data_IF_199676444861
#
_entry.id   IF_199676444861
#
_cell.length_a   1.000
_cell.length_b   1.000
_cell.length_c   1.000
_cell.angle_alpha   90.00
_cell.angle_beta   90.00
_cell.angle_gamma   90.00
#
_symmetry.space_group_name_H-M   'P 1'
#
loop_
_entity.id
_entity.type
_entity.pdbx_description
1 polymer ?
#
# COMPACT_ATOMS: atom_id res chain seq x y z
N UNK A 1 -39.48 -6.85 -12.81
CA UNK A 1 -38.74 -5.66 -12.03
C UNK A 1 -38.38 -6.59 -11.09
N UNK A 2 -36.55 -6.92 -11.22
CA UNK A 2 -36.31 -7.26 -9.81
C UNK A 2 -35.32 -6.16 -8.95
N UNK A 3 -36.30 -6.13 -7.55
CA UNK A 3 -35.87 -4.97 -6.80
C UNK A 3 -35.30 -5.35 -5.85
N UNK A 4 -33.84 -5.62 -6.18
CA UNK A 4 -32.37 -6.06 -5.45
C UNK A 4 -32.50 -4.12 -4.44
N UNK A 5 -32.44 -4.23 -3.12
CA UNK A 5 -32.10 -2.97 -3.30
C UNK A 5 -30.74 -2.43 -3.36
N UNK A 6 -31.26 -1.16 -3.19
CA UNK A 6 -29.75 -0.53 -3.88
C UNK A 6 -28.87 -0.24 -2.77
N UNK A 7 -27.74 -1.11 -3.14
CA UNK A 7 -26.50 -1.00 -1.97
C UNK A 7 -26.54 -0.21 -1.25
N UNK A 8 -26.00 -0.28 0.28
CA UNK A 8 -26.14 1.00 1.14
C UNK A 8 -24.77 1.62 0.68
N UNK A 9 -25.20 2.66 1.13
CA UNK A 9 -23.33 3.44 1.11
C UNK A 9 -22.68 3.13 1.91
N UNK A 10 -21.24 2.96 1.45
CA UNK A 10 -19.61 2.44 2.48
C UNK A 10 -19.65 3.96 3.41
N UNK A 11 -20.05 3.73 4.96
CA UNK A 11 -19.55 4.15 5.93
C UNK A 11 -18.32 4.75 6.03
N UNK A 12 -17.78 6.04 5.85
CA UNK A 12 -16.56 6.73 5.79
C UNK A 12 -15.97 7.40 6.70
N UNK A 13 -15.40 7.28 7.66
CA UNK A 13 -14.77 8.27 8.61
C UNK A 13 -12.77 9.15 8.10
N UNK A 14 -13.08 9.98 8.35
CA UNK A 14 -11.65 10.62 7.46
C UNK A 14 -11.16 11.49 9.20
N UNK A 15 -9.89 11.05 9.05
CA UNK A 15 -8.72 11.65 9.98
C UNK A 15 -7.77 12.30 9.77
N UNK A 16 -7.64 13.53 9.55
CA UNK A 16 -6.63 14.57 9.19
C UNK A 16 -6.56 15.64 9.66
N UNK A 17 -5.45 16.48 10.11
CA UNK A 17 -5.74 17.53 10.76
C UNK A 17 -5.59 18.71 9.74
N UNK A 18 -5.28 18.75 8.74
CA UNK A 18 -5.10 20.05 7.74
C UNK A 18 -6.50 20.29 7.40
N UNK A 19 -7.54 21.19 7.81
CA UNK A 19 -8.83 21.86 7.53
C UNK A 19 -8.97 21.80 6.29
N UNK A 20 -8.56 22.44 5.29
CA UNK A 20 -8.85 22.57 3.74
C UNK A 20 -8.72 21.28 3.67
N UNK A 21 -7.93 20.04 3.43
CA UNK A 21 -7.68 18.57 2.79
C UNK A 21 -9.27 17.76 3.02
N UNK A 22 -9.00 17.91 4.67
CA UNK A 22 -10.41 17.93 5.17
C UNK A 22 -11.67 17.46 4.37
N UNK A 23 -11.84 19.14 4.64
CA UNK A 23 -12.91 19.38 4.30
C UNK A 23 -13.18 19.09 2.15
N UNK A 24 -11.83 19.46 1.58
CA UNK A 24 -12.19 19.16 0.23
C UNK A 24 -12.42 17.63 -0.09
N UNK A 25 -11.68 16.69 0.39
CA UNK A 25 -11.94 15.53 0.70
C UNK A 25 -13.35 14.98 1.08
N UNK A 26 -13.63 15.82 1.86
CA UNK A 26 -15.38 15.47 2.15
C UNK A 26 -16.59 15.89 1.01
N UNK A 27 -16.18 16.88 0.88
CA UNK A 27 -16.80 17.50 -0.35
C UNK A 27 -17.04 16.73 -1.66
N UNK A 28 -15.46 16.10 -2.05
CA UNK A 28 -15.55 14.71 -3.11
C UNK A 28 -16.13 13.52 -3.07
N UNK A 29 -16.26 13.32 -1.92
CA UNK A 29 -16.87 11.88 -1.98
C UNK A 29 -17.99 11.92 -1.25
N UNK A 30 -18.80 13.42 -0.38
CA UNK A 30 -19.98 13.48 -0.61
C UNK A 30 -20.91 13.78 -1.89
N UNK A 31 -20.16 13.62 -3.03
CA UNK A 31 -20.91 14.17 -4.44
C UNK A 31 -21.06 12.65 -5.24
N UNK A 32 -20.65 11.18 -4.18
CA UNK A 32 -20.74 10.35 -4.68
C UNK A 32 -21.69 9.55 -3.62
N UNK A 33 -22.88 9.04 -4.50
CA UNK A 33 -23.89 8.33 -3.72
C UNK A 33 -23.44 6.69 -3.01
N UNK A 34 -22.10 6.42 -3.61
CA UNK A 34 -21.49 5.13 -2.64
C UNK A 34 -21.32 5.38 -2.01
N UNK A 35 -21.15 6.55 -1.43
CA UNK A 35 -20.11 6.84 0.33
C UNK A 35 -21.19 7.44 0.72
N UNK A 36 -20.94 7.61 2.29
CA UNK A 36 -21.28 8.26 3.48
C UNK A 36 -20.59 8.58 4.23
N UNK A 37 -20.55 10.04 4.39
CA UNK A 37 -19.00 10.26 5.73
C UNK A 37 -19.53 10.64 7.14
N UNK A 38 -19.49 9.45 7.84
CA UNK A 38 -20.05 9.28 9.07
C UNK A 38 -19.29 10.29 9.83
N UNK A 39 -18.18 10.29 10.02
CA UNK A 39 -17.11 11.42 10.72
C UNK A 39 -15.96 11.62 9.83
N UNK A 40 -15.40 12.74 10.69
CA UNK A 40 -13.92 13.73 9.74
C UNK A 40 -13.92 14.58 11.07
N UNK A 41 -12.46 13.94 11.41
CA UNK A 41 -11.98 14.62 12.49
C UNK A 41 -10.50 14.80 12.39
N UNK A 42 -9.86 15.81 13.10
CA UNK A 42 -9.00 16.72 13.56
C UNK A 42 -7.55 15.89 14.37
N UNK A 43 -8.29 14.91 15.30
CA UNK A 43 -7.17 14.09 16.02
C UNK A 43 -7.56 12.92 15.98
N UNK A 44 -6.69 11.98 16.89
CA UNK A 44 -6.70 10.06 16.39
C UNK A 44 -7.89 9.63 17.49
N UNK A 45 -7.63 10.53 18.72
CA UNK A 45 -8.69 10.03 20.11
C UNK A 45 -10.38 10.26 19.54
N UNK A 46 -10.57 11.18 18.61
CA UNK A 46 -11.71 11.24 18.22
C UNK A 46 -12.40 10.45 17.35
N UNK A 47 -11.31 10.17 16.43
CA UNK A 47 -11.60 8.69 15.06
C UNK A 47 -11.94 7.95 16.24
N UNK A 48 -11.30 7.43 16.90
CA UNK A 48 -11.38 6.04 18.19
C UNK A 48 -12.42 5.79 18.82
N UNK A 49 -13.37 7.08 19.41
CA UNK A 49 -14.33 7.45 19.95
C UNK A 49 -15.62 7.51 19.13
N UNK A 50 -15.55 7.62 17.89
CA UNK A 50 -16.29 7.34 16.62
C UNK A 50 -16.23 5.66 16.21
N UNK A 51 -15.17 5.66 16.57
CA UNK A 51 -15.27 3.71 15.99
C UNK A 51 -15.78 2.81 16.81
N UNK A 52 -16.01 3.09 18.01
CA UNK A 52 -16.53 2.66 19.15
C UNK A 52 -17.78 2.91 19.16
N UNK A 53 -18.56 3.64 18.68
CA UNK A 53 -20.10 4.19 18.81
C UNK A 53 -21.05 4.02 17.25
N UNK A 54 -20.18 3.94 16.32
CA UNK A 54 -20.50 3.75 15.14
C UNK A 54 -19.96 2.82 14.21
N UNK A 55 -21.04 2.48 13.45
CA UNK A 55 -20.00 1.70 11.81
C UNK A 55 -19.47 2.26 10.88
N UNK A 56 -18.21 1.81 10.82
CA UNK A 56 -17.02 2.49 9.81
C UNK A 56 -17.02 1.48 8.84
N UNK A 57 -17.13 1.40 7.72
CA UNK A 57 -16.64 0.72 6.74
C UNK A 57 -15.28 0.47 5.93
N UNK A 58 -14.82 2.32 6.04
CA UNK A 58 -13.26 2.35 5.86
C UNK A 58 -13.00 3.62 6.45
N UNK A 59 -12.00 3.69 7.35
CA UNK A 59 -11.17 4.62 7.67
C UNK A 59 -10.47 5.59 6.95
N UNK A 60 -10.26 6.65 6.68
CA UNK A 60 -9.47 7.19 5.58
C UNK A 60 -8.10 8.47 6.31
N UNK A 61 -7.04 7.70 6.64
CA UNK A 61 -6.38 8.57 7.67
C UNK A 61 -5.29 8.97 7.58
N UNK A 62 -4.91 10.79 7.37
CA UNK A 62 -3.54 10.85 7.35
C UNK A 62 -2.58 10.15 8.72
N UNK A 63 -1.74 9.60 8.13
CA UNK A 63 -0.41 9.15 9.12
C UNK A 63 0.64 10.06 9.56
N UNK A 64 0.57 11.71 9.06
CA UNK A 64 1.30 12.65 9.63
C UNK A 64 0.36 13.74 10.11
N UNK A 65 0.29 13.75 11.53
CA UNK A 65 -0.38 14.43 12.06
C UNK A 65 0.15 15.34 13.20
N UNK A 66 -0.98 16.85 13.30
CA UNK A 66 0.23 17.52 14.03
C UNK A 66 0.63 17.03 15.41
N UNK A 67 1.86 18.00 15.98
CA UNK A 67 2.50 17.62 17.47
C UNK A 67 1.70 17.38 18.37
N UNK A 68 1.77 16.30 19.34
CA UNK A 68 0.30 15.73 20.60
C UNK A 68 -0.21 15.10 20.30
N UNK A 69 -0.21 14.64 19.17
CA UNK A 69 -1.22 13.32 18.43
C UNK A 69 -0.41 12.35 18.44
N UNK A 70 -0.88 11.10 17.96
CA UNK A 70 -0.17 9.42 17.73
C UNK A 70 0.52 9.79 16.13
N UNK A 71 1.75 9.28 17.20
CA UNK A 71 2.46 8.83 15.48
C UNK A 71 2.07 8.10 14.55
N UNK A 72 2.02 7.89 13.27
CA UNK A 72 1.26 6.85 12.67
C UNK A 72 1.23 5.56 12.44
N UNK A 73 2.33 5.21 12.78
CA UNK A 73 2.72 3.62 13.12
C UNK A 73 1.59 2.99 14.43
N UNK A 74 1.93 4.29 15.61
CA UNK A 74 1.43 3.43 16.74
C UNK A 74 0.32 3.98 16.85
N UNK A 75 -0.47 4.68 15.80
CA UNK A 75 -1.85 4.90 15.44
C UNK A 75 -2.25 3.57 15.03
N UNK A 76 -1.79 3.35 13.38
CA UNK A 76 -2.31 1.73 12.79
C UNK A 76 -2.42 0.97 13.58
N UNK A 77 -1.11 0.79 14.41
CA UNK A 77 -0.94 -0.15 15.41
C UNK A 77 -2.45 -1.19 16.36
N UNK A 78 -2.49 0.42 17.19
CA UNK A 78 -3.67 0.71 18.09
C UNK A 78 -5.17 0.35 16.92
N UNK A 79 -5.09 0.95 15.81
CA UNK A 79 -6.69 0.54 15.48
C UNK A 79 -6.29 -0.88 14.75
N UNK A 80 -5.79 -1.24 14.69
CA UNK A 80 -5.67 -2.63 13.95
C UNK A 80 -6.01 -3.89 15.26
N UNK A 81 -5.21 -3.61 16.52
CA UNK A 81 -6.02 -4.08 17.87
C UNK A 81 -6.82 -3.80 18.00
N UNK A 82 -7.89 -2.96 18.59
CA UNK A 82 -9.26 -2.10 18.53
C UNK A 82 -9.95 -2.64 17.66
N UNK A 83 -9.89 -2.79 15.90
CA UNK A 83 -10.85 -2.71 14.91
C UNK A 83 -10.05 -3.74 13.82
N UNK A 84 -9.87 -4.73 13.92
CA UNK A 84 -9.00 -5.78 12.79
C UNK A 84 -9.40 -6.01 11.98
N UNK A 85 -11.06 -5.66 11.63
CA UNK A 85 -11.51 -5.79 10.59
C UNK A 85 -11.93 -4.66 9.67
N UNK A 86 -11.40 -3.77 10.32
CA UNK A 86 -11.62 -1.83 9.47
C UNK A 86 -10.76 -1.66 8.91
N UNK A 87 -10.92 -1.66 7.00
CA UNK A 87 -10.06 -1.54 6.30
C UNK A 87 -9.57 0.09 6.52
N UNK A 88 -8.21 0.36 6.62
CA UNK A 88 -7.49 1.53 7.00
C UNK A 88 -6.91 1.73 5.80
N UNK A 89 -7.43 2.83 4.90
CA UNK A 89 -7.10 3.62 3.76
C UNK A 89 -5.95 4.94 4.57
N UNK A 90 -4.34 4.53 3.81
CA UNK A 90 -3.53 6.15 4.16
C UNK A 90 -3.44 7.17 2.67
N UNK A 91 -3.79 8.17 3.60
CA UNK A 91 -4.13 9.36 2.34
C UNK A 91 -2.86 10.21 3.05
N UNK A 92 -2.38 10.40 2.40
CA UNK A 92 -0.70 11.00 2.86
C UNK A 92 -0.07 12.24 1.61
N UNK A 93 0.27 12.93 2.13
CA UNK A 93 1.09 13.95 1.23
C UNK A 93 2.60 13.48 0.45
N UNK A 94 3.51 12.64 1.59
CA UNK A 94 4.78 12.37 1.10
C UNK A 94 4.55 10.85 1.58
N UNK A 95 4.67 10.24 -0.04
CA UNK A 95 4.39 8.85 0.22
C UNK A 95 5.94 8.43 1.22
N UNK A 96 6.15 7.52 2.13
CA UNK A 96 7.42 7.11 2.29
C UNK A 96 7.99 5.85 0.98
N UNK A 97 9.23 6.92 0.42
CA UNK A 97 10.18 5.94 -0.31
C UNK A 97 10.60 4.80 -0.16
N UNK A 98 11.00 4.20 1.13
CA UNK A 98 11.24 3.17 1.30
C UNK A 98 9.96 2.79 2.27
N UNK A 99 9.96 1.39 2.05
CA UNK A 99 8.54 0.37 2.93
C UNK A 99 7.53 0.57 3.25
N UNK A 100 6.73 0.75 1.90
CA UNK A 100 5.41 0.32 1.96
C UNK A 100 5.35 -1.03 2.56
N UNK A 101 5.66 -1.86 2.20
CA UNK A 101 5.35 -3.12 2.81
C UNK A 101 5.15 -3.47 3.96
N UNK A 102 6.65 -2.28 4.98
CA UNK A 102 6.55 -2.70 5.99
C UNK A 102 5.23 -2.35 6.92
N UNK A 103 4.89 -0.72 6.30
CA UNK A 103 3.55 -0.31 6.58
C UNK A 103 2.69 -0.99 6.16
N UNK A 104 2.20 -2.10 4.61
CA UNK A 104 0.87 -2.66 5.14
C UNK A 104 0.93 -3.95 5.70
N UNK A 105 2.24 -4.15 6.30
CA UNK A 105 2.38 -5.34 7.58
C UNK A 105 1.86 -4.51 8.50
N UNK A 106 1.80 -3.83 8.88
CA UNK A 106 1.76 -2.77 10.20
C UNK A 106 -0.31 -3.06 9.83
N UNK A 107 -0.83 -3.03 9.14
CA UNK A 107 -1.78 -3.80 8.66
C UNK A 107 -2.69 -2.38 7.91
N UNK A 108 -2.09 -1.49 7.08
CA UNK A 108 -2.73 -0.59 6.26
C UNK A 108 -3.36 -1.61 4.78
N UNK A 109 -4.62 -1.24 4.44
CA UNK A 109 -5.64 -1.95 3.53
C UNK A 109 -4.97 -1.08 2.13
N UNK A 110 -4.65 0.24 2.13
CA UNK A 110 -3.75 0.72 1.17
C UNK A 110 -3.31 2.41 1.27
N UNK A 111 -2.68 2.64 0.28
CA UNK A 111 -2.47 4.28 0.13
C UNK A 111 -2.68 4.80 -1.30
N UNK A 112 -2.92 6.05 -0.69
CA UNK A 112 -3.04 7.15 -1.99
C UNK A 112 -2.47 8.45 -1.40
N UNK A 113 -1.65 8.64 -2.31
CA UNK A 113 -1.32 10.36 -2.06
C UNK A 113 -2.00 11.24 -2.48
N UNK A 114 -1.63 12.15 -1.12
CA UNK A 114 -2.47 13.77 -1.65
C UNK A 114 -2.19 14.44 -3.26
N UNK A 115 -1.38 13.81 -3.72
CA UNK A 115 -0.75 14.44 -5.05
C UNK A 115 -1.59 13.69 -6.14
N UNK A 116 -2.43 12.56 -5.80
CA UNK A 116 -3.11 11.70 -6.96
C UNK A 116 -4.35 12.94 -7.15
N UNK A 117 -5.03 12.73 -8.04
CA UNK A 117 -6.31 12.97 -8.38
C UNK A 117 -7.19 12.68 -7.41
N UNK A 118 -8.40 13.07 -7.35
CA UNK A 118 -9.35 12.71 -5.88
C UNK A 118 -10.02 11.48 -6.25
N UNK A 119 -10.03 11.51 -7.80
CA UNK A 119 -11.26 10.27 -8.32
C UNK A 119 -10.15 8.71 -7.86
N UNK A 120 -8.88 8.65 -7.76
CA UNK A 120 -7.95 7.99 -7.21
C UNK A 120 -8.07 7.77 -5.88
N UNK A 121 -8.63 8.71 -5.05
CA UNK A 121 -9.62 8.06 -3.71
C UNK A 121 -10.57 7.30 -3.79
N UNK A 122 -11.50 7.26 -4.76
CA UNK A 122 -12.86 7.34 -4.48
C UNK A 122 -12.47 5.66 -5.15
N UNK A 123 -11.44 5.32 -5.86
CA UNK A 123 -11.45 3.92 -6.43
C UNK A 123 -10.82 3.21 -5.53
N UNK A 124 -9.76 3.87 -5.14
CA UNK A 124 -8.95 3.46 -3.74
C UNK A 124 -9.82 2.45 -2.55
N UNK A 125 -11.25 3.36 -1.93
CA UNK A 125 -11.72 3.37 -1.32
C UNK A 125 -12.71 1.75 -1.70
N UNK A 126 -13.24 2.04 -2.64
CA UNK A 126 -14.34 1.12 -3.63
C UNK A 126 -13.00 -0.76 -3.21
N UNK A 127 -11.80 -0.31 -3.47
CA UNK A 127 -10.72 -1.41 -3.71
C UNK A 127 -10.83 -2.21 -2.05
N UNK A 128 -10.21 -1.18 -1.25
CA UNK A 128 -10.20 -1.70 0.14
C UNK A 128 -11.26 -2.18 0.74
N UNK A 129 -12.57 -1.35 0.46
CA UNK A 129 -14.09 -2.18 0.82
C UNK A 129 -14.22 -3.60 0.47
N UNK A 130 -13.12 -3.81 -0.39
CA UNK A 130 -13.84 -5.13 -1.16
C UNK A 130 -12.28 -6.32 -0.58
N UNK A 131 -11.76 -5.88 0.11
CA UNK A 131 -10.68 -6.51 0.68
C UNK A 131 -9.15 -7.27 -0.29
N UNK A 132 -9.21 -6.00 -1.31
CA UNK A 132 -8.13 -5.75 -1.85
C UNK A 132 -6.91 -4.77 -1.45
N UNK A 133 -5.88 -4.82 -1.76
CA UNK A 133 -4.81 -3.93 -1.66
C UNK A 133 -4.69 -2.95 -2.37
N UNK A 134 -4.78 -0.89 -1.87
CA UNK A 134 -4.53 -0.45 -3.35
C UNK A 134 -3.30 0.18 -2.68
N UNK A 135 -2.04 0.02 -3.76
CA UNK A 135 -0.88 1.18 -4.11
C UNK A 135 -0.69 2.06 -4.99
N UNK A 136 0.14 3.07 -4.97
CA UNK A 136 0.27 3.61 -5.63
C UNK A 136 0.81 3.25 -6.71
N UNK A 137 0.29 3.83 -7.80
CA UNK A 137 1.24 3.34 -9.37
C UNK A 137 2.89 2.97 -9.49
N UNK A 138 3.16 4.07 -8.85
CA UNK A 138 4.73 4.01 -9.14
C UNK A 138 5.20 3.27 -7.97
N UNK A 139 4.66 2.60 -7.21
CA UNK A 139 5.23 2.16 -5.96
C UNK A 139 4.14 0.53 -6.71
N UNK A 140 5.47 -0.27 -7.00
CA UNK A 140 5.47 -2.01 -7.05
C UNK A 140 5.83 -2.34 -5.60
N UNK A 141 4.46 -2.99 -5.57
CA UNK A 141 4.38 -3.59 -4.09
C UNK A 141 5.61 -4.83 -4.05
N UNK A 142 6.58 -4.18 -3.82
CA UNK A 142 7.88 -5.24 -3.75
C UNK A 142 7.72 -6.34 -2.43
N UNK A 143 6.55 -7.62 -2.62
CA UNK A 143 6.03 -8.38 -2.03
C UNK A 143 7.26 -9.17 -1.47
N UNK A 144 7.57 -8.90 -0.69
CA UNK A 144 8.83 -9.80 0.39
C UNK A 144 10.12 -9.05 0.29
N UNK A 145 10.39 -8.32 1.38
CA UNK A 145 11.58 -8.35 2.04
C UNK A 145 11.95 -9.13 2.55
N UNK A 146 11.86 -10.63 2.29
CA UNK A 146 13.57 -11.39 2.53
C UNK A 146 14.58 -10.67 1.67
N UNK A 147 15.61 -10.12 2.79
CA UNK A 147 17.06 -9.51 1.66
C UNK A 147 17.03 -10.96 0.62
N UNK A 148 17.40 -10.26 -0.53
CA UNK A 148 18.06 -11.60 -1.09
C UNK A 148 19.23 -12.30 -0.68
N UNK A 149 19.38 -13.49 -0.36
CA UNK A 149 20.35 -13.77 -0.43
C UNK A 149 21.53 -13.46 -1.39
N UNK A 150 22.95 -13.50 -0.86
CA UNK A 150 24.23 -13.20 -1.90
C UNK A 150 23.85 -13.72 -3.19
N UNK A 151 23.45 -15.60 -3.10
CA UNK A 151 23.32 -15.91 -4.47
C UNK A 151 22.22 -15.25 -5.38
N UNK A 152 21.16 -15.37 -4.42
CA UNK A 152 19.60 -14.60 -5.35
C UNK A 152 20.45 -13.18 -6.05
N UNK A 153 21.11 -12.06 -5.13
CA UNK A 153 21.41 -10.94 -5.86
C UNK A 153 22.46 -10.81 -7.02
N UNK A 154 23.55 -12.15 -6.77
CA UNK A 154 24.42 -12.50 -7.79
C UNK A 154 24.02 -12.61 -9.11
N UNK A 155 22.81 -13.87 -9.23
CA UNK A 155 22.05 -14.34 -10.13
C UNK A 155 21.26 -12.76 -10.87
N UNK A 156 20.56 -11.71 -10.29
CA UNK A 156 20.11 -10.52 -10.28
C UNK A 156 20.47 -9.70 -11.21
N UNK A 157 21.64 -9.68 -10.77
CA UNK A 157 23.06 -8.44 -11.59
C UNK A 157 23.60 -8.78 -12.70
N UNK A 158 23.78 -10.41 -12.84
CA UNK A 158 24.22 -10.86 -14.15
C UNK A 158 23.34 -10.96 -15.22
N UNK A 159 22.32 -11.19 -14.76
CA UNK A 159 20.60 -11.01 -15.76
C UNK A 159 20.56 -9.13 -16.03
N UNK A 160 21.10 -8.57 -15.28
CA UNK A 160 20.98 -7.12 -16.00
C UNK A 160 21.92 -6.66 -16.11
N UNK A 161 22.91 -7.33 -16.56
CA UNK A 161 24.33 -7.11 -17.01
C UNK A 161 24.06 -8.01 -18.80
N UNK A 162 23.22 -8.80 -18.83
CA UNK A 162 22.74 -9.24 -20.02
C UNK A 162 23.19 -10.71 -20.02
N UNK A 163 23.39 -11.08 -19.14
CA UNK A 163 24.13 -13.02 -19.01
C UNK A 163 22.21 -13.64 -19.34
N UNK A 164 22.53 -14.99 -19.70
CA UNK A 164 21.53 -15.50 -19.86
C UNK A 164 21.66 -16.70 -18.87
N UNK A 165 20.93 -17.38 -18.28
CA UNK A 165 20.62 -18.31 -17.34
C UNK A 165 22.15 -19.58 -17.66
N UNK A 166 22.33 -19.82 -18.79
CA UNK A 166 23.11 -20.97 -19.42
C UNK A 166 24.61 -20.17 -19.12
N UNK A 167 25.08 -19.11 -19.13
CA UNK A 167 26.11 -18.58 -18.69
C UNK A 167 26.63 -18.15 -17.40
N UNK A 168 24.98 -17.24 -17.07
CA UNK A 168 25.49 -17.14 -15.13
C UNK A 168 25.72 -18.98 -14.67
N UNK A 169 25.16 -19.93 -14.87
CA UNK A 169 25.57 -21.34 -14.90
C UNK A 169 27.12 -21.68 -14.95
N UNK A 170 27.14 -21.48 -15.79
CA UNK A 170 28.70 -21.99 -16.42
C UNK A 170 29.60 -21.16 -15.42
N UNK A 171 29.13 -19.82 -15.35
CA UNK A 171 30.26 -18.49 -14.57
C UNK A 171 30.36 -19.16 -13.00
N UNK A 172 29.72 -19.53 -12.60
CA UNK A 172 28.77 -19.22 -11.03
C UNK A 172 29.57 -20.73 -10.67
N UNK A 173 29.53 -22.07 -11.61
CA UNK A 173 29.84 -23.31 -11.95
C UNK A 173 28.77 -24.07 -10.82
N UNK A 174 27.64 -23.67 -11.57
CA UNK A 174 26.25 -23.95 -11.29
C UNK A 174 25.16 -24.34 -12.14
N UNK A 175 24.88 -25.91 -11.86
CA UNK A 175 23.50 -25.93 -12.44
C UNK A 175 22.71 -24.93 -13.12
N UNK A 176 22.08 -25.27 -14.20
CA UNK A 176 21.38 -24.16 -14.76
C UNK A 176 19.71 -24.35 -13.78
N UNK A 177 19.42 -25.42 -13.48
CA UNK A 177 17.99 -25.74 -12.80
C UNK A 177 18.44 -25.20 -11.36
N UNK A 178 19.81 -25.02 -10.84
CA UNK A 178 19.82 -23.74 -9.68
C UNK A 178 20.24 -22.57 -9.35
N UNK A 179 20.29 -21.84 -10.70
CA UNK A 179 20.34 -20.70 -11.14
C UNK A 179 19.03 -20.36 -11.36
N UNK A 180 18.69 -20.91 -12.53
CA UNK A 180 16.76 -20.54 -12.29
C UNK A 180 15.93 -20.29 -11.04
N UNK A 181 16.05 -21.45 -10.21
CA UNK A 181 15.41 -21.28 -9.19
C UNK A 181 16.37 -20.34 -8.30
N UNK A 182 17.44 -19.81 -8.18
CA UNK A 182 17.67 -18.43 -7.11
C UNK A 182 17.22 -17.26 -8.31
N UNK A 183 17.30 -17.35 -9.67
CA UNK A 183 16.49 -16.36 -10.24
C UNK A 183 15.01 -16.20 -9.93
N UNK A 184 14.24 -17.59 -9.48
CA UNK A 184 12.66 -17.93 -9.53
C UNK A 184 12.55 -17.12 -7.99
N UNK A 185 12.93 -17.46 -6.89
CA UNK A 185 13.30 -16.96 -5.61
C UNK A 185 13.50 -15.40 -5.47
N UNK A 186 14.49 -14.88 -6.31
CA UNK A 186 14.59 -13.55 -6.29
C UNK A 186 13.21 -12.63 -6.78
N UNK A 187 13.06 -13.29 -8.06
CA UNK A 187 11.69 -12.63 -8.35
C UNK A 187 10.61 -12.33 -7.35
N UNK A 188 10.56 -13.22 -6.66
CA UNK A 188 9.18 -13.84 -5.86
C UNK A 188 9.47 -12.80 -4.72
N UNK A 189 10.76 -12.73 -3.75
CA UNK A 189 11.14 -11.61 -2.88
C UNK A 189 10.82 -9.84 -3.70
N UNK A 190 10.99 -10.11 -4.76
CA UNK A 190 11.07 -8.33 -5.31
C UNK A 190 9.58 -8.15 -5.76
N UNK A 191 8.70 -9.11 -5.79
CA UNK A 191 7.66 -9.03 -6.07
C UNK A 191 7.34 -9.21 -7.79
N UNK A 192 7.96 -9.14 -8.40
CA UNK A 192 8.53 -9.29 -10.01
C UNK A 192 7.47 -10.73 -10.82
N UNK A 193 7.23 -10.88 -11.44
CA UNK A 193 6.76 -12.08 -12.28
C UNK A 193 7.50 -12.06 -13.81
N UNK A 194 8.16 -11.27 -14.19
CA UNK A 194 8.77 -11.80 -15.50
C UNK A 194 10.44 -10.71 -15.61
N UNK A 195 11.10 -11.03 -16.45
CA UNK A 195 12.78 -10.53 -16.48
C UNK A 195 12.59 -8.77 -17.54
N UNK A 196 11.26 -9.09 -18.14
CA UNK A 196 10.67 -7.51 -18.53
C UNK A 196 10.60 -6.55 -16.89
N UNK A 197 10.40 -7.36 -16.45
CA UNK A 197 9.75 -6.12 -15.20
C UNK A 197 11.37 -6.34 -14.50
N UNK A 198 12.20 -7.11 -14.05
CA UNK A 198 13.34 -6.59 -13.83
C UNK A 198 14.52 -5.38 -14.71
N UNK A 199 14.03 -5.74 -15.70
CA UNK A 199 14.95 -4.59 -16.77
C UNK A 199 14.02 -3.20 -16.40
N UNK A 200 12.99 -3.45 -16.33
CA UNK A 200 12.33 -2.02 -16.44
C UNK A 200 12.74 -1.75 -14.63
N UNK A 201 13.24 -1.87 -14.22
CA UNK A 201 14.16 -1.60 -12.72
C UNK A 201 15.11 -1.50 -12.82
N UNK A 202 16.15 -1.56 -13.48
CA UNK A 202 17.47 -1.53 -13.87
C UNK A 202 17.91 -0.35 -13.05
N UNK A 203 18.00 1.02 -13.14
CA UNK A 203 18.35 1.90 -12.59
C UNK A 203 18.32 1.62 -11.08
N UNK A 204 17.22 1.52 -10.73
CA UNK A 204 17.03 1.85 -9.53
C UNK A 204 17.53 0.21 -8.48
N UNK A 205 17.53 -0.25 -9.40
CA UNK A 205 18.65 -1.92 -8.42
C UNK A 205 19.98 -1.61 -8.87
N UNK A 206 20.35 -1.12 -9.37
CA UNK A 206 22.23 -0.72 -9.67
C UNK A 206 22.39 0.49 -8.95
N UNK A 207 21.68 1.02 -8.12
CA UNK A 207 22.10 2.55 -7.56
C UNK A 207 22.95 1.75 -6.26
N UNK A 208 24.03 2.34 -6.44
CA UNK A 208 24.87 1.74 -4.71
C UNK A 208 24.30 2.51 -3.61
N UNK A 209 24.38 1.91 -2.69
CA UNK A 209 23.61 1.36 -1.36
C UNK A 209 24.73 2.62 -0.19
#
# INVERSE_FOLDING_TARGET
MNGFPAPRPLQLALLDDHEIVRRGTALHLAGDRRFAIVASHAHSDDLIDTLRCARVDVAIIDLTLAPGDRDGTSLVALLRDGFPRLPLLAFATHLPTTNINHLIGTGLSGFVSKAEPLHALSDAIMRVAQGLTRVPPDFTLAMGHDELSRSEREVLDMLLEGFTLSEIALRRHRSIKTVSTQKIAALRKLGLRSDIEVYAMRDRLLEPR
#
